data_IF_115425155742
#
_entry.id   IF_115425155742
#
_cell.length_a   1.000
_cell.length_b   1.000
_cell.length_c   1.000
_cell.angle_alpha   90.00
_cell.angle_beta   90.00
_cell.angle_gamma   90.00
#
_symmetry.space_group_name_H-M   'P 1'
#
loop_
_entity.id
_entity.type
_entity.pdbx_description
1 polymer ?
#
# COMPACT_ATOMS: atom_id res chain seq x y z
N UNK A 1 13.79 2.84 10.13
CA UNK A 1 12.84 3.55 10.43
C UNK A 1 11.79 2.57 11.30
N UNK A 2 11.31 3.23 12.42
CA UNK A 2 10.47 1.65 13.17
C UNK A 2 9.07 1.67 12.71
N UNK A 3 8.61 0.55 13.16
CA UNK A 3 7.17 0.15 12.60
C UNK A 3 6.16 1.60 13.14
N UNK A 4 5.95 2.18 13.97
CA UNK A 4 5.07 2.90 14.32
C UNK A 4 5.56 4.40 13.04
N UNK A 5 6.45 4.38 12.55
CA UNK A 5 6.75 5.46 11.49
C UNK A 5 6.65 4.90 10.99
N UNK A 6 6.40 3.61 10.15
CA UNK A 6 6.30 3.14 8.94
C UNK A 6 4.54 3.02 8.44
N UNK A 7 4.22 2.48 9.56
CA UNK A 7 2.39 2.61 9.51
C UNK A 7 1.73 3.87 9.40
N UNK A 8 2.49 4.92 9.66
CA UNK A 8 2.05 6.40 10.00
C UNK A 8 2.51 6.99 8.58
N UNK A 9 3.73 6.73 7.94
CA UNK A 9 3.69 7.62 6.80
C UNK A 9 2.96 6.26 5.77
N UNK A 10 2.50 5.36 5.60
CA UNK A 10 2.16 4.53 4.53
C UNK A 10 0.24 4.92 5.13
N UNK A 11 -0.06 5.16 6.18
CA UNK A 11 -1.50 5.75 6.51
C UNK A 11 -1.82 7.07 5.51
N UNK A 12 -0.92 7.91 5.73
CA UNK A 12 -0.72 9.27 4.91
C UNK A 12 -0.19 9.25 3.83
N UNK A 13 0.40 8.14 3.15
CA UNK A 13 0.62 8.15 1.47
C UNK A 13 -1.09 7.81 1.29
N UNK A 14 -1.91 6.50 1.65
CA UNK A 14 -2.93 5.87 1.58
C UNK A 14 -4.11 7.20 1.25
N UNK A 15 -3.87 7.52 2.45
CA UNK A 15 -4.85 8.98 2.40
C UNK A 15 -5.18 9.82 1.63
N UNK A 16 -3.91 10.12 1.54
CA UNK A 16 -3.77 11.79 0.29
C UNK A 16 -4.03 10.69 -1.39
N UNK A 17 -3.61 9.44 -0.87
CA UNK A 17 -4.09 8.45 -2.75
C UNK A 17 -5.38 8.78 -3.05
N UNK A 18 -6.39 8.30 -1.52
CA UNK A 18 -7.69 8.32 -2.11
C UNK A 18 -8.21 9.62 -2.27
N UNK A 19 -7.59 10.61 -1.77
CA UNK A 19 -8.24 12.27 -1.99
C UNK A 19 -7.92 12.70 -3.31
N UNK A 20 -6.92 11.86 -4.12
CA UNK A 20 -6.53 12.66 -5.25
C UNK A 20 -7.10 12.08 -6.41
N UNK A 21 -7.27 12.99 -7.82
CA UNK A 21 -7.70 12.60 -8.74
C UNK A 21 -6.97 12.00 -9.82
N UNK A 22 -6.92 10.41 -9.41
CA UNK A 22 -5.70 9.33 -9.85
C UNK A 22 -6.53 8.09 -10.03
N UNK A 23 -5.82 7.41 -10.46
CA UNK A 23 -5.58 5.66 -10.65
C UNK A 23 -5.70 5.30 -9.43
N UNK A 24 -7.24 4.64 -9.00
CA UNK A 24 -7.28 3.73 -7.82
C UNK A 24 -7.38 2.35 -8.00
N UNK A 25 -5.56 1.98 -7.70
CA UNK A 25 -5.14 0.55 -8.32
C UNK A 25 -5.23 -0.54 -6.88
N UNK A 26 -5.71 -1.50 -6.92
CA UNK A 26 -5.34 -2.56 -5.90
C UNK A 26 -3.76 -2.84 -6.02
N UNK A 27 -3.58 -4.18 -4.55
CA UNK A 27 -2.45 -4.29 -4.33
C UNK A 27 -1.54 -4.69 -5.64
N UNK A 28 -2.78 -5.86 -6.46
CA UNK A 28 -1.55 -6.42 -7.60
C UNK A 28 -1.60 -5.66 -8.43
N UNK A 29 -2.24 -5.02 -9.01
CA UNK A 29 -2.38 -3.81 -10.23
C UNK A 29 -0.93 -3.32 -9.54
N UNK A 30 -0.83 -2.35 -8.50
CA UNK A 30 0.56 -1.28 -7.76
C UNK A 30 1.53 -2.26 -8.40
N UNK A 31 1.61 -3.27 -7.11
CA UNK A 31 2.91 -4.38 -7.61
C UNK A 31 3.25 -4.53 -8.90
N UNK A 32 2.41 -4.74 -10.19
CA UNK A 32 2.67 -5.07 -11.34
C UNK A 32 3.14 -4.30 -12.01
N UNK A 33 2.54 -2.81 -12.03
CA UNK A 33 3.07 -1.40 -12.37
C UNK A 33 4.41 -1.56 -11.76
N UNK A 34 4.59 -1.33 -10.21
CA UNK A 34 5.56 -0.80 -10.15
C UNK A 34 6.98 -1.75 -10.70
N UNK A 35 6.67 -3.02 -10.59
CA UNK A 35 7.89 -4.08 -10.98
C UNK A 35 8.01 -3.61 -12.65
N UNK A 36 7.27 -3.30 -13.29
CA UNK A 36 7.34 -3.41 -14.78
C UNK A 36 7.85 -2.11 -15.21
N UNK A 37 7.62 -0.91 -13.94
CA UNK A 37 8.63 0.40 -14.24
C UNK A 37 9.88 0.48 -13.63
N UNK A 38 10.46 -0.08 -12.19
CA UNK A 38 11.12 -0.11 -11.25
C UNK A 38 12.18 -1.14 -11.72
N UNK A 39 12.24 -2.62 -12.24
CA UNK A 39 13.00 -3.37 -12.64
C UNK A 39 13.64 -3.40 -14.19
N UNK A 40 15.00 -3.88 -14.43
CA UNK A 40 14.85 -4.08 -15.45
C UNK A 40 13.98 -5.39 -16.66
N UNK A 41 13.52 -5.32 -17.65
CA UNK A 41 12.82 -6.36 -18.43
C UNK A 41 13.60 -6.97 -19.00
N UNK A 42 13.17 -7.50 -20.06
CA UNK A 42 11.67 -7.69 -20.67
C UNK A 42 11.24 -8.60 -19.37
N UNK A 43 9.82 -7.82 -19.32
CA UNK A 43 8.77 -8.17 -18.05
C UNK A 43 7.48 -9.00 -19.09
N UNK A 44 7.35 -9.97 -18.74
CA UNK A 44 6.29 -10.99 -19.46
C UNK A 44 5.35 -11.33 -18.05
N UNK A 45 4.41 -11.88 -18.48
CA UNK A 45 2.92 -12.27 -18.27
C UNK A 45 3.53 -13.43 -17.11
N UNK A 46 3.99 -14.74 -17.47
CA UNK A 46 4.74 -15.55 -17.01
C UNK A 46 5.56 -15.03 -15.69
N UNK A 47 6.41 -14.25 -15.99
CA UNK A 47 7.79 -13.89 -15.24
C UNK A 47 7.11 -12.95 -14.02
N UNK A 48 5.78 -12.40 -14.18
CA UNK A 48 5.08 -11.32 -13.23
C UNK A 48 4.68 -12.60 -12.12
N UNK A 49 3.57 -13.78 -13.06
CA UNK A 49 2.91 -14.37 -12.03
C UNK A 49 3.68 -15.41 -11.48
N UNK A 50 5.50 -15.99 -12.08
CA UNK A 50 5.75 -15.98 -10.77
C UNK A 50 6.46 -15.65 -10.04
N UNK A 51 6.86 -14.23 -10.72
CA UNK A 51 7.70 -13.50 -9.39
C UNK A 51 6.37 -12.46 -8.12
N UNK A 52 5.36 -12.85 -8.94
CA UNK A 52 4.23 -12.38 -7.82
C UNK A 52 3.22 -13.50 -6.93
N UNK A 53 3.47 -14.61 -7.36
CA UNK A 53 3.22 -15.65 -6.69
C UNK A 53 1.29 -15.86 -7.26
N UNK A 54 1.13 -15.35 -8.02
CA UNK A 54 0.16 -15.37 -8.88
C UNK A 54 -0.37 -16.24 -10.05
N UNK A 55 -1.34 -16.56 -10.64
CA UNK A 55 -2.10 -17.40 -11.04
C UNK A 55 -2.14 -16.22 -12.63
N UNK A 56 -1.98 -17.17 -13.31
CA UNK A 56 -1.63 -16.29 -14.90
C UNK A 56 -3.34 -15.32 -15.31
N UNK A 57 -4.34 -16.26 -14.92
CA UNK A 57 -5.55 -15.24 -14.80
C UNK A 57 -5.78 -14.12 -13.88
N UNK A 58 -5.08 -14.25 -12.62
CA UNK A 58 -5.09 -12.97 -12.00
C UNK A 58 -4.31 -11.67 -12.55
N UNK A 59 -2.77 -12.24 -12.80
CA UNK A 59 -1.75 -11.15 -13.85
C UNK A 59 -2.41 -10.67 -15.09
N UNK A 60 -3.73 -11.64 -15.55
CA UNK A 60 -4.06 -10.86 -17.06
C UNK A 60 -5.43 -9.96 -16.58
N UNK A 61 -6.04 -10.49 -15.28
CA UNK A 61 -7.14 -9.20 -14.84
C UNK A 61 -6.31 -7.65 -14.36
N UNK A 62 -5.22 -8.18 -13.84
CA UNK A 62 -4.64 -6.99 -13.42
C UNK A 62 -4.22 -6.01 -14.64
N UNK A 63 -3.43 -6.59 -15.67
CA UNK A 63 -3.13 -5.83 -17.17
C UNK A 63 -4.17 -5.32 -17.50
N UNK A 64 -5.70 -6.06 -17.76
CA UNK A 64 -6.69 -5.47 -18.38
C UNK A 64 -7.13 -3.98 -17.68
N UNK A 65 -7.17 -4.10 -16.25
CA UNK A 65 -7.50 -2.91 -15.70
C UNK A 65 -6.28 -2.03 -16.01
N UNK A 66 -5.30 -2.20 -15.60
CA UNK A 66 -4.21 -1.33 -16.06
C UNK A 66 -3.32 -0.50 -17.43
N UNK A 67 -4.24 -1.42 -18.37
CA UNK A 67 -4.42 -0.88 -20.03
C UNK A 67 -5.51 -0.16 -20.24
N UNK A 68 -6.53 -0.87 -19.40
CA UNK A 68 -7.67 0.34 -19.45
C UNK A 68 -7.96 1.43 -18.69
N UNK A 69 -6.82 1.64 -17.61
CA UNK A 69 -6.47 3.00 -17.33
C UNK A 69 -5.08 4.04 -18.02
N UNK A 70 -4.66 2.93 -19.12
CA UNK A 70 -4.07 3.91 -19.89
C UNK A 70 -2.42 3.60 -19.73
N UNK A 71 -1.88 2.71 -17.87
CA UNK A 71 -0.87 2.48 -17.33
C UNK A 71 0.29 1.82 -17.85
N UNK A 72 -0.29 0.59 -18.22
CA UNK A 72 0.57 -0.36 -19.57
C UNK A 72 0.20 -0.79 -20.43
N UNK A 73 0.99 -1.34 -21.39
CA UNK A 73 0.43 -1.90 -22.39
C UNK A 73 0.91 -3.35 -22.47
N UNK A 74 0.61 -4.05 -23.61
CA UNK A 74 0.78 -5.83 -23.90
C UNK A 74 1.63 -5.68 -25.27
N UNK A 75 2.86 -6.14 -25.51
CA UNK A 75 3.29 -6.23 -26.68
C UNK A 75 3.21 -7.35 -26.94
N UNK A 76 3.15 -7.92 -28.33
CA UNK A 76 3.93 -9.60 -28.84
C UNK A 76 5.83 -9.27 -28.58
N UNK A 77 5.58 -10.59 -27.93
CA UNK A 77 7.34 -10.53 -27.81
C UNK A 77 7.94 -10.99 -29.71
N UNK A 78 8.56 -10.61 -30.10
CA UNK A 78 9.00 -10.54 -31.48
C UNK A 78 10.38 -11.86 -31.78
N UNK A 79 10.59 -12.26 -30.52
CA UNK A 79 11.56 -13.39 -30.37
C UNK A 79 10.50 -14.70 -30.03
N UNK A 80 9.87 -14.69 -29.42
CA UNK A 80 8.66 -15.74 -28.75
C UNK A 80 7.62 -15.48 -29.03
N UNK A 81 7.10 -15.87 -29.48
CA UNK A 81 5.41 -15.25 -30.00
C UNK A 81 4.17 -15.90 -29.12
N UNK A 82 4.75 -17.33 -28.50
CA UNK A 82 4.17 -16.79 -27.23
C UNK A 82 4.09 -16.36 -25.98
N UNK A 83 5.23 -15.78 -25.55
CA UNK A 83 4.83 -14.67 -24.77
C UNK A 83 4.10 -12.81 -25.21
N UNK A 84 4.02 -12.45 -23.93
CA UNK A 84 3.50 -11.26 -24.12
C UNK A 84 4.45 -10.25 -23.04
N UNK A 85 4.94 -9.64 -23.97
CA UNK A 85 5.89 -8.21 -23.47
C UNK A 85 4.92 -7.44 -22.37
N UNK A 86 5.26 -7.09 -21.31
CA UNK A 86 4.47 -5.93 -20.26
C UNK A 86 5.40 -4.69 -20.39
N UNK A 87 4.65 -3.15 -20.92
CA UNK A 87 5.40 -1.70 -20.66
C UNK A 87 4.81 -1.14 -19.49
N UNK A 88 5.32 -0.09 -18.78
CA UNK A 88 4.39 0.99 -18.54
C UNK A 88 4.16 1.85 -19.75
N UNK A 89 3.59 2.89 -19.48
CA UNK A 89 2.92 3.86 -20.40
C UNK A 89 3.89 5.02 -19.81
N UNK A 90 3.73 6.11 -20.24
CA UNK A 90 4.32 7.81 -19.80
C UNK A 90 3.22 7.87 -18.73
N UNK A 91 1.71 7.55 -19.10
CA UNK A 91 1.05 7.77 -18.12
C UNK A 91 1.59 7.06 -16.99
N UNK A 92 1.53 5.45 -16.88
CA UNK A 92 2.11 4.77 -15.96
C UNK A 92 3.23 5.22 -15.18
N UNK A 93 4.41 5.88 -15.90
CA UNK A 93 5.28 6.09 -14.83
C UNK A 93 5.00 7.54 -14.56
N UNK A 94 3.92 8.50 -14.86
CA UNK A 94 3.80 9.70 -14.44
C UNK A 94 2.69 9.49 -12.98
N UNK A 95 1.87 8.23 -12.90
CA UNK A 95 1.26 8.00 -11.70
C UNK A 95 1.83 7.42 -10.96
N UNK A 96 3.17 6.79 -11.00
CA UNK A 96 4.23 6.25 -10.08
C UNK A 96 4.91 7.74 -9.26
N UNK A 97 5.51 8.36 -9.97
CA UNK A 97 6.15 9.97 -10.10
C UNK A 97 5.48 10.62 -9.07
N UNK A 98 4.03 10.43 -9.06
CA UNK A 98 2.98 10.97 -8.08
C UNK A 98 3.34 10.24 -6.55
N UNK A 99 3.10 9.39 -6.97
CA UNK A 99 2.79 8.15 -6.00
C UNK A 99 4.47 8.72 -5.06
N UNK A 100 5.36 8.57 -5.52
CA UNK A 100 6.63 8.86 -4.47
C UNK A 100 6.58 10.70 -4.05
N UNK A 101 6.03 11.29 -4.96
CA UNK A 101 6.32 12.57 -4.71
C UNK A 101 5.31 12.52 -3.36
N UNK A 102 3.62 12.37 -3.03
CA UNK A 102 3.33 11.75 -1.91
C UNK A 102 4.17 11.55 -0.82
N UNK A 103 4.84 10.18 -1.27
CA UNK A 103 5.73 9.70 0.16
C UNK A 103 6.54 10.53 0.27
N UNK A 104 7.39 11.08 -0.18
CA UNK A 104 8.54 12.45 0.08
C UNK A 104 7.67 13.68 0.84
N UNK A 105 6.82 13.58 0.47
CA UNK A 105 5.55 14.80 1.29
C UNK A 105 4.96 14.31 2.13
N UNK A 106 5.04 13.34 2.80
CA UNK A 106 4.56 12.42 3.63
C UNK A 106 5.71 12.46 4.67
N UNK A 107 6.96 12.20 4.55
CA UNK A 107 8.18 11.96 5.42
C UNK A 107 8.58 13.08 5.86
N UNK A 108 8.65 14.57 5.09
CA UNK A 108 8.83 15.54 5.10
C UNK A 108 8.02 16.22 6.51
N UNK A 109 6.74 15.98 6.39
CA UNK A 109 5.32 15.97 7.44
C UNK A 109 5.92 15.91 8.38
N UNK A 110 6.28 14.61 8.53
CA UNK A 110 6.46 13.66 9.84
C UNK A 110 7.70 13.82 10.41
N UNK A 111 8.41 14.42 9.48
CA UNK A 111 10.09 15.06 10.26
C UNK A 111 10.01 16.42 10.78
N UNK A 112 8.95 17.14 10.94
CA UNK A 112 8.64 18.05 10.83
C UNK A 112 7.71 18.35 12.33
N UNK A 113 6.87 17.22 12.30
CA UNK A 113 5.95 16.73 13.91
C UNK A 113 6.61 15.74 14.59
N UNK A 114 6.33 15.87 15.84
CA UNK A 114 7.07 15.04 16.64
C UNK A 114 5.90 14.41 16.98
N UNK A 115 6.27 13.34 16.90
CA UNK A 115 4.73 12.02 16.57
C UNK A 115 4.62 11.71 17.98
N UNK A 116 3.12 11.82 17.99
CA UNK A 116 2.71 11.07 18.93
C UNK A 116 2.66 9.80 19.34
N UNK A 117 2.89 8.87 20.37
CA UNK A 117 2.62 7.54 20.12
C UNK A 117 1.74 7.20 19.88
N UNK A 118 1.14 6.07 18.85
CA UNK A 118 0.26 5.71 18.06
C UNK A 118 -0.87 5.16 19.12
N UNK A 119 -0.43 4.74 20.15
CA UNK A 119 -1.27 3.40 21.41
C UNK A 119 -1.06 4.81 22.75
N UNK A 120 -1.70 5.55 23.22
CA UNK A 120 -2.02 5.58 24.73
C UNK A 120 -3.26 4.76 25.09
N UNK A 121 -2.09 3.73 25.93
CA UNK A 121 -3.34 3.06 26.71
C UNK A 121 -4.56 3.83 27.71
N UNK A 122 -4.90 5.07 27.93
CA UNK A 122 -5.63 5.61 28.60
C UNK A 122 -6.99 5.13 28.84
N UNK A 123 -7.32 4.04 28.40
CA UNK A 123 -8.75 3.47 28.54
C UNK A 123 -8.78 2.30 29.19
N UNK A 124 -7.71 1.92 30.05
CA UNK A 124 -8.02 0.71 30.47
C UNK A 124 -8.18 1.72 32.31
N UNK A 125 -8.93 1.82 32.42
CA UNK A 125 -9.84 2.17 33.48
C UNK A 125 -9.58 1.03 34.52
N UNK A 126 -8.39 0.87 35.24
CA UNK A 126 -8.95 0.09 36.51
C UNK A 126 -10.30 -0.43 37.04
N UNK A 127 -11.00 -1.04 36.70
CA UNK A 127 -11.94 -1.85 37.34
C UNK A 127 -11.79 -2.62 38.72
N UNK A 128 -10.46 -2.66 38.84
CA UNK A 128 -10.04 -3.43 40.35
C UNK A 128 -10.36 -2.16 41.43
N UNK A 129 -10.96 -1.56 42.01
CA UNK A 129 -11.19 -0.34 43.20
C UNK A 129 -12.66 -0.46 43.34
N UNK A 130 -13.42 -1.17 43.77
CA UNK A 130 -14.63 -0.85 44.88
C UNK A 130 -15.17 -2.23 45.29
N UNK A 131 -14.39 -3.24 46.45
CA UNK A 131 -15.15 -3.92 47.05
C UNK A 131 -14.76 -3.33 48.66
N UNK A 132 -15.48 -2.05 48.95
CA UNK A 132 -15.74 -1.78 50.25
C UNK A 132 -15.95 -2.83 51.04
N UNK A 133 -15.64 -3.00 52.04
CA UNK A 133 -16.01 -3.86 52.86
C UNK A 133 -17.00 -2.56 53.89
N UNK A 134 -18.08 -2.98 54.21
CA UNK A 134 -18.91 -2.34 54.49
C UNK A 134 -18.67 -2.49 56.48
N UNK A 135 -18.48 -1.41 57.31
CA UNK A 135 -18.35 -1.58 58.71
C UNK A 135 -19.53 -2.36 59.30
N UNK A 136 -19.06 -3.03 60.13
CA UNK A 136 -19.99 -3.95 60.99
C UNK A 136 -20.51 -3.16 62.17
N UNK A 137 -21.31 -2.09 62.23
CA UNK A 137 -21.96 -1.75 63.33
C UNK A 137 -22.52 -2.66 64.31
N UNK A 138 -21.64 -3.04 65.53
CA UNK A 138 -21.72 -4.02 66.75
C UNK A 138 -22.52 -2.71 67.99
N UNK A 139 -23.30 -2.61 68.04
CA UNK A 139 -24.16 -1.71 69.27
C UNK A 139 -24.56 -2.77 69.93
N UNK A 140 -24.26 -3.18 71.37
CA UNK A 140 -24.61 -3.77 72.57
C UNK A 140 -25.33 -3.41 73.35
#
# INVERSE_FOLDING_TARGET
MDRAAALALLKDVLAETVRADGPDLNARQAAILFRVSLEPGPHTVRGLAEALSLGKPAVSRALDALSGLGLAIRLPDDTDRRSVIVQPTARGLAALHNLADRVIRSERRREAVSIKPMFQPSHLRDTSRDNGAGPTSHAA
#
